data_IF_671142363769
#
_entry.id   IF_671142363769
#
_cell.length_a   1.000
_cell.length_b   1.000
_cell.length_c   1.000
_cell.angle_alpha   90.00
_cell.angle_beta   90.00
_cell.angle_gamma   90.00
#
_symmetry.space_group_name_H-M   'P 1'
#
loop_
_entity.id
_entity.type
_entity.pdbx_description
1 polymer ?
#
# COMPACT_ATOMS: atom_id res chain seq x y z
N UNK A 1 1.13 12.36 1.70
CA UNK A 1 2.78 12.09 1.36
C UNK A 1 2.73 10.57 0.58
N UNK A 2 3.47 10.50 -0.51
CA UNK A 2 3.44 9.23 -1.26
C UNK A 2 3.72 8.06 -0.10
N UNK A 3 3.24 6.82 0.12
CA UNK A 3 3.01 5.48 0.44
C UNK A 3 3.53 4.55 -0.49
N UNK A 4 4.74 3.41 0.21
CA UNK A 4 4.92 2.09 -0.14
C UNK A 4 4.46 1.21 0.48
N UNK A 5 4.02 0.17 0.06
CA UNK A 5 4.12 -1.25 0.44
C UNK A 5 5.11 -1.92 -0.11
N UNK A 6 5.79 -2.43 1.03
CA UNK A 6 6.78 -3.74 1.24
C UNK A 6 6.98 -4.38 1.94
N UNK A 7 7.12 -5.73 2.22
CA UNK A 7 7.14 -6.71 3.20
C UNK A 7 5.93 -6.67 4.26
N UNK A 8 5.10 -6.74 3.71
CA UNK A 8 3.81 -6.44 4.40
C UNK A 8 3.64 -5.51 5.27
N UNK A 9 4.11 -4.66 4.81
CA UNK A 9 4.64 -2.90 5.97
C UNK A 9 3.98 -1.60 5.40
N UNK A 10 3.82 -0.58 5.92
CA UNK A 10 3.39 0.73 4.82
C UNK A 10 4.49 1.60 5.36
N UNK A 11 5.40 2.14 4.09
CA UNK A 11 6.07 3.17 4.69
C UNK A 11 5.94 4.57 3.77
N UNK A 12 6.49 5.32 4.77
CA UNK A 12 6.19 7.13 4.02
C UNK A 12 6.88 7.66 3.55
N UNK A 13 7.38 8.37 2.53
CA UNK A 13 8.52 9.03 1.86
C UNK A 13 8.67 9.58 2.98
N UNK A 14 9.89 9.41 3.77
CA UNK A 14 10.90 10.54 4.62
C UNK A 14 11.64 11.93 3.68
N UNK A 15 12.22 11.08 2.58
CA UNK A 15 13.45 12.10 2.03
C UNK A 15 13.91 11.55 0.53
N UNK A 16 13.99 12.18 -0.59
CA UNK A 16 14.42 12.34 -1.95
C UNK A 16 15.35 12.44 -2.40
N UNK A 17 16.65 11.88 -2.49
CA UNK A 17 17.73 12.40 -3.32
C UNK A 17 17.68 12.84 -4.93
N UNK A 18 18.47 12.69 -5.64
CA UNK A 18 18.81 13.11 -6.92
C UNK A 18 18.87 11.19 -7.79
N UNK A 19 19.09 10.31 -6.51
CA UNK A 19 18.83 9.05 -6.93
C UNK A 19 18.06 8.16 -6.28
N UNK A 20 18.20 8.22 -4.98
CA UNK A 20 16.84 7.27 -4.14
C UNK A 20 16.00 8.10 -3.33
N UNK A 21 14.82 7.70 -3.30
CA UNK A 21 13.80 7.36 -2.49
C UNK A 21 13.87 7.25 -1.03
N UNK A 22 14.03 7.83 0.17
CA UNK A 22 14.27 6.91 1.09
C UNK A 22 12.70 6.99 2.45
N UNK A 23 12.12 5.71 2.58
CA UNK A 23 11.29 5.35 3.36
C UNK A 23 11.24 5.22 4.33
N UNK A 24 10.91 5.79 5.31
CA UNK A 24 10.42 5.24 6.44
C UNK A 24 9.15 4.51 7.12
N UNK A 25 8.93 3.04 7.89
CA UNK A 25 7.61 2.79 8.11
C UNK A 25 6.85 3.85 8.54
N UNK A 26 5.42 3.77 8.18
CA UNK A 26 4.36 4.64 9.40
C UNK A 26 4.30 4.78 10.56
N UNK A 27 4.32 3.51 11.34
CA UNK A 27 4.32 3.59 12.82
C UNK A 27 5.54 4.34 13.42
N UNK A 28 4.92 5.26 14.14
CA UNK A 28 5.88 5.88 15.10
C UNK A 28 6.79 4.70 15.98
N UNK A 29 8.25 5.25 16.42
CA UNK A 29 9.33 4.42 17.23
C UNK A 29 10.00 3.23 16.46
N UNK A 30 9.33 2.87 14.82
CA UNK A 30 9.49 1.71 14.23
C UNK A 30 10.79 2.06 13.60
N UNK A 31 12.08 1.39 13.58
CA UNK A 31 13.13 2.00 12.58
C UNK A 31 13.63 1.22 11.81
N UNK A 32 12.44 0.51 10.80
CA UNK A 32 12.37 0.20 9.39
C UNK A 32 12.54 0.95 8.24
N UNK A 33 12.93 0.68 7.39
CA UNK A 33 12.99 1.74 6.21
C UNK A 33 13.53 1.15 4.63
N UNK A 34 12.98 1.44 3.95
CA UNK A 34 12.87 1.11 2.79
C UNK A 34 13.78 2.25 1.53
N UNK A 35 14.40 1.80 0.95
CA UNK A 35 14.67 2.59 -0.05
C UNK A 35 15.11 2.11 -1.60
N UNK A 36 14.30 3.04 -2.52
CA UNK A 36 14.22 2.70 -4.10
C UNK A 36 14.71 3.76 -5.02
N UNK A 37 14.95 3.41 -6.22
CA UNK A 37 15.33 4.63 -6.76
C UNK A 37 14.70 5.43 -7.58
N UNK A 38 14.58 6.30 -8.02
CA UNK A 38 13.46 7.21 -8.76
C UNK A 38 12.35 7.21 -9.39
N UNK A 39 12.58 5.53 -9.88
CA UNK A 39 11.73 4.75 -10.76
C UNK A 39 10.91 3.80 -9.88
N UNK A 40 11.18 3.72 -8.46
CA UNK A 40 10.67 3.50 -7.82
C UNK A 40 10.64 1.58 -7.75
N UNK A 41 11.84 1.45 -8.20
CA UNK A 41 12.92 -0.15 -8.10
C UNK A 41 13.24 0.11 -6.90
N UNK A 42 12.76 -1.10 -6.23
CA UNK A 42 13.31 -1.65 -5.32
C UNK A 42 15.09 -2.07 -4.67
N UNK A 43 15.40 -0.98 -3.91
CA UNK A 43 17.11 -1.14 -3.56
C UNK A 43 17.24 -1.73 -2.45
N UNK A 44 16.72 -1.68 -1.00
CA UNK A 44 17.13 -2.32 -0.12
C UNK A 44 16.45 -2.00 1.31
N UNK A 45 15.97 -3.16 2.33
CA UNK A 45 15.45 -3.04 3.49
C UNK A 45 16.96 -2.68 4.47
N UNK A 46 16.49 -1.55 5.46
CA UNK A 46 17.18 -1.46 6.42
C UNK A 46 16.64 -1.64 7.63
N UNK A 47 16.87 -2.57 8.60
CA UNK A 47 16.43 -2.60 9.90
C UNK A 47 15.53 -3.43 10.10
N UNK A 48 14.65 -4.17 11.03
CA UNK A 48 13.59 -5.00 11.66
C UNK A 48 12.55 -3.85 12.32
N UNK A 49 11.20 -4.70 11.91
CA UNK A 49 9.56 -3.57 12.14
C UNK A 49 10.29 -4.67 14.04
N UNK A 50 9.40 -3.59 14.82
CA UNK A 50 9.07 -3.72 16.20
C UNK A 50 7.60 -4.10 16.51
N UNK A 51 6.89 -4.19 15.20
CA UNK A 51 5.45 -4.02 15.64
C UNK A 51 4.92 -5.40 14.63
N UNK A 52 3.73 -5.87 14.70
CA UNK A 52 3.18 -6.91 13.62
C UNK A 52 2.71 -6.15 12.15
N UNK A 53 2.69 -6.94 10.74
CA UNK A 53 1.55 -6.03 10.18
C UNK A 53 0.49 -5.78 10.25
N UNK A 54 -0.77 -4.86 10.08
CA UNK A 54 -1.27 -4.19 10.16
C UNK A 54 -2.14 -4.87 9.06
N UNK A 55 -2.30 -6.18 8.90
CA UNK A 55 -3.18 -6.86 7.27
C UNK A 55 -4.30 -6.23 7.20
N UNK A 56 -5.38 -6.21 8.15
CA UNK A 56 -6.80 -5.29 7.63
C UNK A 56 -6.82 -4.38 7.19
N UNK A 57 -6.26 -2.98 8.01
CA UNK A 57 -5.54 -2.55 7.21
C UNK A 57 -4.76 -2.32 5.59
N UNK A 58 -3.81 -3.29 5.35
CA UNK A 58 -3.92 -3.30 4.16
C UNK A 58 -4.74 -3.86 2.98
N UNK A 59 -5.50 -4.91 3.57
CA UNK A 59 -6.58 -5.27 2.79
C UNK A 59 -7.89 -4.33 2.54
N UNK A 60 -7.83 -3.36 3.52
CA UNK A 60 -9.21 -2.17 3.33
C UNK A 60 -8.17 -1.46 1.65
N UNK A 61 -7.22 -0.81 1.90
CA UNK A 61 -6.62 0.07 1.65
C UNK A 61 -6.69 -0.39 -0.52
N UNK A 62 -6.09 -1.95 -0.05
CA UNK A 62 -6.15 -2.68 -1.19
C UNK A 62 -7.49 -2.21 -2.51
N UNK A 63 -8.41 -2.57 -1.30
CA UNK A 63 -10.04 -2.71 -1.64
C UNK A 63 -10.19 -0.64 -2.02
N UNK A 64 -9.35 0.03 -1.77
CA UNK A 64 -9.70 1.46 -1.82
C UNK A 64 -8.92 1.70 -3.01
N UNK A 65 -8.00 1.33 -3.07
CA UNK A 65 -7.21 1.56 -4.95
C UNK A 65 -7.76 0.70 -5.59
N UNK A 66 -8.30 -0.42 -6.04
CA UNK A 66 -9.21 -0.57 -6.46
C UNK A 66 -10.53 -0.22 -6.63
N UNK A 67 -11.18 0.42 -6.15
CA UNK A 67 -12.53 0.60 -5.89
C UNK A 67 -11.92 2.40 -7.25
N UNK A 68 -11.31 3.11 -6.69
CA UNK A 68 -10.73 4.30 -6.99
C UNK A 68 -10.20 4.12 -8.65
N UNK A 69 -9.20 3.20 -8.61
CA UNK A 69 -8.60 3.03 -10.15
C UNK A 69 -10.30 2.64 -10.93
N UNK A 70 -11.19 1.85 -10.76
CA UNK A 70 -12.45 1.74 -11.17
C UNK A 70 -12.78 3.01 -11.70
N UNK A 71 -13.48 3.85 -10.38
CA UNK A 71 -13.89 4.79 -10.79
C UNK A 71 -13.55 5.63 -11.47
N UNK A 72 -12.06 5.89 -11.76
CA UNK A 72 -11.60 6.98 -12.67
C UNK A 72 -11.55 6.65 -14.15
N UNK A 73 -11.53 5.46 -14.23
CA UNK A 73 -11.05 4.78 -15.88
C UNK A 73 -12.69 3.98 -16.33
N UNK A 74 -13.84 3.84 -15.46
CA UNK A 74 -15.14 3.82 -15.89
C UNK A 74 -15.92 4.82 -15.65
N UNK A 75 -16.96 4.29 -16.35
CA UNK A 75 -18.19 5.42 -16.10
C UNK A 75 -19.33 4.92 -15.09
N UNK A 76 -18.60 3.48 -14.29
CA UNK A 76 -19.95 2.39 -13.34
C UNK A 76 -20.11 3.54 -12.24
N UNK A 77 -21.38 3.90 -11.80
CA UNK A 77 -21.25 4.27 -10.44
C UNK A 77 -20.41 3.91 -9.46
N UNK A 78 -19.91 4.63 -8.55
CA UNK A 78 -19.10 3.90 -7.35
C UNK A 78 -19.70 3.14 -6.50
N UNK A 79 -21.14 3.76 -6.25
CA UNK A 79 -21.91 2.66 -5.30
C UNK A 79 -22.17 1.09 -5.42
N UNK A 80 -21.98 1.19 -7.60
CA UNK A 80 -21.95 -0.72 -8.15
C UNK A 80 -20.43 -0.99 -8.30
N UNK A 81 -19.46 -0.13 -8.58
CA UNK A 81 -18.12 -0.53 -7.93
C UNK A 81 -17.79 -1.46 -6.46
N UNK A 82 -18.30 -0.58 -5.81
CA UNK A 82 -17.87 -1.17 -4.07
C UNK A 82 -18.86 -2.27 -4.12
N UNK A 83 -20.33 -2.36 -4.82
CA UNK A 83 -20.93 -3.75 -4.59
C UNK A 83 -20.31 -4.90 -5.00
N UNK A 84 -19.76 -4.61 -6.62
CA UNK A 84 -19.03 -5.64 -7.19
C UNK A 84 -17.62 -6.12 -6.69
N UNK A 85 -17.18 -5.01 -5.65
CA UNK A 85 -15.61 -5.90 -5.45
C UNK A 85 -15.64 -6.50 -4.26
N UNK A 86 -17.18 -5.85 -3.17
CA UNK A 86 -17.80 -6.50 -2.26
C UNK A 86 -17.94 -8.05 -2.86
N UNK A 87 -18.56 -8.36 -3.79
CA UNK A 87 -19.25 -9.61 -3.62
C UNK A 87 -17.95 -10.31 -4.26
N UNK A 88 -17.10 -9.78 -5.04
CA UNK A 88 -15.68 -10.56 -5.61
C UNK A 88 -15.45 -11.11 -4.38
N UNK A 89 -15.13 -9.99 -3.50
CA UNK A 89 -14.37 -10.42 -2.16
C UNK A 89 -15.03 -12.19 -1.22
N UNK A 90 -16.25 -11.59 -1.23
CA UNK A 90 -17.02 -12.92 -0.74
C UNK A 90 -16.91 -14.07 -1.51
N UNK A 91 -16.61 -14.31 -2.76
CA UNK A 91 -16.80 -15.33 -3.53
C UNK A 91 -15.08 -16.24 -3.05
N UNK A 92 -14.49 -14.94 -2.98
CA UNK A 92 -12.74 -15.79 -2.80
C UNK A 92 -12.73 -16.27 -1.45
N UNK A 93 -13.57 -16.06 -0.20
CA UNK A 93 -13.68 -16.66 1.10
C UNK A 93 -13.87 -17.94 1.23
N UNK A 94 -15.12 -18.62 -0.37
CA UNK A 94 -15.37 -19.66 0.00
C UNK A 94 -14.53 -20.68 -0.58
N UNK A 95 -13.53 -20.52 -1.01
CA UNK A 95 -12.37 -21.87 -1.91
C UNK A 95 -11.26 -21.80 -0.81
#
# INVERSE_FOLDING_TARGET
>A
KPLLLADEYVFKLNKNTTTTNYWICTLNGCSAKVHTDLNSRFIKIVGDHNHFPEKEQLEIREFREKVKQRAIHETTPIPRIYDEECAKACFQMQQ
#
